data_IF_838948759286
#
_entry.id   IF_838948759286
#
_cell.length_a   1.000
_cell.length_b   1.000
_cell.length_c   1.000
_cell.angle_alpha   90.00
_cell.angle_beta   90.00
_cell.angle_gamma   90.00
#
_symmetry.space_group_name_H-M   'P 1'
#
loop_
_entity.id
_entity.type
_entity.pdbx_description
1 polymer ?
#
# COMPACT_ATOMS: atom_id res chain seq x y z
N UNK A 1 -21.71 -21.15 -14.95
CA UNK A 1 -21.43 -19.99 -15.21
C UNK A 1 -20.16 -19.35 -14.68
N UNK A 2 -18.97 -18.66 -15.41
CA UNK A 2 -17.81 -18.19 -14.46
C UNK A 2 -18.04 -16.85 -14.51
N UNK A 3 -17.62 -16.20 -12.62
CA UNK A 3 -17.66 -15.14 -12.40
C UNK A 3 -16.94 -14.32 -13.36
N UNK A 4 -16.41 -14.72 -14.40
CA UNK A 4 -15.40 -14.05 -15.57
C UNK A 4 -16.86 -13.68 -17.09
N UNK A 5 -18.18 -13.68 -17.18
CA UNK A 5 -19.01 -13.87 -17.84
C UNK A 5 -20.07 -13.14 -17.26
N UNK A 6 -20.11 -12.70 -16.12
CA UNK A 6 -21.23 -11.69 -15.32
C UNK A 6 -20.81 -10.30 -16.08
N UNK A 7 -21.44 -9.33 -16.14
CA UNK A 7 -21.45 -7.84 -15.90
C UNK A 7 -20.23 -7.24 -15.11
N UNK A 8 -20.00 -6.17 -14.94
CA UNK A 8 -19.06 -5.67 -14.59
C UNK A 8 -19.44 -4.97 -13.02
N UNK A 9 -20.61 -4.65 -13.02
CA UNK A 9 -21.57 -4.31 -12.05
C UNK A 9 -21.69 -5.08 -10.88
N UNK A 10 -22.06 -6.31 -11.52
CA UNK A 10 -22.19 -7.99 -10.58
C UNK A 10 -20.90 -8.22 -9.85
N UNK A 11 -19.66 -8.08 -11.11
CA UNK A 11 -18.37 -8.24 -10.62
C UNK A 11 -17.81 -7.58 -9.58
N UNK A 12 -18.29 -6.34 -9.59
CA UNK A 12 -17.78 -5.53 -8.17
C UNK A 12 -18.59 -5.21 -7.00
N UNK A 13 -20.05 -5.68 -7.53
CA UNK A 13 -21.07 -6.10 -6.40
C UNK A 13 -20.49 -7.52 -5.40
N UNK A 14 -20.05 -8.53 -6.33
CA UNK A 14 -19.59 -9.41 -5.49
C UNK A 14 -18.44 -9.21 -4.73
N UNK A 15 -17.57 -8.60 -5.61
CA UNK A 15 -16.23 -8.27 -4.86
C UNK A 15 -16.23 -7.08 -3.58
N UNK A 16 -17.74 -6.24 -3.36
CA UNK A 16 -17.84 -6.04 -2.32
C UNK A 16 -18.46 -6.87 -1.10
N UNK A 17 -18.50 -7.86 -0.87
CA UNK A 17 -18.49 -8.69 0.08
C UNK A 17 -17.34 -9.63 0.41
N UNK A 18 -16.54 -9.29 -0.13
CA UNK A 18 -14.85 -9.98 0.49
C UNK A 18 -14.61 -8.82 1.27
N UNK A 19 -14.63 -9.36 2.48
CA UNK A 19 -13.88 -8.42 3.66
C UNK A 19 -12.65 -8.33 4.05
N UNK A 20 -11.77 -9.25 3.41
CA UNK A 20 -10.61 -9.54 3.27
C UNK A 20 -10.00 -8.80 1.81
N UNK A 21 -8.46 -8.11 1.95
CA UNK A 21 -8.34 -7.40 0.50
C UNK A 21 -7.65 -9.01 0.24
N UNK A 22 -6.73 -9.76 0.85
CA UNK A 22 -6.56 -11.00 0.46
C UNK A 22 -7.58 -11.70 -0.37
N UNK A 23 -8.61 -12.02 -0.18
CA UNK A 23 -10.06 -12.45 -0.77
C UNK A 23 -9.97 -11.69 -2.15
N UNK A 24 -10.22 -10.42 -2.74
CA UNK A 24 -9.90 -9.57 -3.71
C UNK A 24 -8.77 -9.99 -4.56
N UNK A 25 -7.65 -10.47 -4.08
CA UNK A 25 -6.77 -10.33 -5.05
C UNK A 25 -6.22 -11.65 -5.44
N UNK A 26 -6.89 -12.77 -5.05
CA UNK A 26 -6.48 -13.94 -5.10
C UNK A 26 -8.04 -13.74 -6.55
N UNK A 27 -8.78 -13.63 -6.37
CA UNK A 27 -9.99 -13.23 -7.89
C UNK A 27 -9.50 -12.36 -8.64
N UNK A 28 -8.30 -11.34 -8.03
CA UNK A 28 -8.07 -10.56 -9.33
C UNK A 28 -7.08 -11.68 -10.29
N UNK A 29 -6.07 -12.16 -9.65
CA UNK A 29 -5.37 -13.10 -10.10
C UNK A 29 -5.67 -14.29 -11.29
N UNK A 30 -7.31 -14.49 -10.84
CA UNK A 30 -7.85 -15.51 -11.85
C UNK A 30 -7.73 -15.66 -13.10
N UNK A 31 -7.68 -14.27 -14.14
CA UNK A 31 -8.22 -14.25 -15.18
C UNK A 31 -8.27 -12.66 -15.67
N UNK A 32 -7.74 -12.53 -17.21
CA UNK A 32 -6.73 -11.17 -17.41
C UNK A 32 -8.51 -9.73 -17.19
N UNK A 33 -9.38 -10.43 -17.55
CA UNK A 33 -11.09 -9.50 -17.44
C UNK A 33 -10.86 -9.33 -15.95
N UNK A 34 -11.31 -9.70 -15.29
CA UNK A 34 -11.39 -9.82 -13.73
C UNK A 34 -9.99 -9.02 -12.93
N UNK A 35 -8.75 -9.11 -13.33
CA UNK A 35 -7.67 -8.73 -13.43
C UNK A 35 -7.78 -6.85 -13.88
N UNK A 36 -8.09 -6.76 -14.94
CA UNK A 36 -8.55 -5.33 -15.29
C UNK A 36 -9.66 -4.49 -14.19
N UNK A 37 -10.67 -5.20 -14.20
CA UNK A 37 -12.08 -4.82 -13.64
C UNK A 37 -11.18 -4.40 -11.91
N UNK A 38 -11.37 -5.35 -11.25
CA UNK A 38 -11.13 -5.67 -9.78
C UNK A 38 -9.61 -4.76 -9.23
N UNK A 39 -8.51 -5.36 -9.99
CA UNK A 39 -7.22 -4.62 -9.29
C UNK A 39 -7.29 -3.06 -8.70
N UNK A 40 -8.05 -2.27 -9.75
CA UNK A 40 -8.01 -0.51 -9.10
C UNK A 40 -9.51 -0.89 -8.28
N UNK A 41 -9.98 -1.65 -8.08
CA UNK A 41 -11.03 -1.65 -7.24
C UNK A 41 -10.30 -2.47 -5.84
N UNK A 42 -9.95 -3.17 -5.68
CA UNK A 42 -9.01 -3.69 -4.64
C UNK A 42 -7.88 -2.94 -4.16
N UNK A 43 -7.71 -1.59 -4.57
CA UNK A 43 -6.02 -0.48 -3.88
C UNK A 43 -7.25 0.45 -2.99
N UNK A 44 -8.32 0.85 -4.33
CA UNK A 44 -9.66 1.72 -3.30
C UNK A 44 -10.11 1.39 -2.20
N UNK A 45 -10.50 -0.33 -1.88
CA UNK A 45 -11.34 -0.88 -0.75
C UNK A 45 -9.64 -1.09 0.53
N UNK A 46 -8.53 -1.42 -0.15
CA UNK A 46 -6.88 -0.84 1.21
C UNK A 46 -6.89 0.28 1.25
N UNK A 47 -7.54 1.41 0.62
CA UNK A 47 -7.74 3.18 1.05
C UNK A 47 -8.78 3.06 2.06
N UNK A 48 -9.96 2.18 1.54
CA UNK A 48 -10.81 2.64 2.50
C UNK A 48 -10.83 2.10 4.13
N UNK A 49 -10.60 1.01 3.89
CA UNK A 49 -10.84 -0.20 5.21
C UNK A 49 -9.45 -0.71 5.89
N UNK A 50 -8.41 -0.44 5.11
CA UNK A 50 -7.22 -0.37 5.76
C UNK A 50 -6.36 -0.05 5.71
N UNK A 51 -6.23 1.72 5.35
CA UNK A 51 -5.64 2.83 5.88
C UNK A 51 -4.51 2.58 4.87
N UNK A 52 -4.51 2.23 4.10
CA UNK A 52 -3.58 2.18 2.97
C UNK A 52 -2.17 1.07 3.21
N UNK A 53 -2.46 0.09 4.02
CA UNK A 53 -1.00 -0.44 4.42
C UNK A 53 -0.62 -1.33 3.19
N UNK A 54 -1.10 -1.37 1.99
CA UNK A 54 -0.63 -1.74 0.85
C UNK A 54 0.38 -0.58 0.43
N UNK A 55 0.79 0.32 0.39
CA UNK A 55 1.97 1.43 0.09
C UNK A 55 2.75 0.89 0.94
N UNK A 56 2.95 1.07 2.24
CA UNK A 56 4.16 0.38 3.36
C UNK A 56 4.46 -0.51 2.56
N UNK A 57 3.83 -1.56 2.57
CA UNK A 57 3.88 -3.26 2.10
C UNK A 57 4.71 -2.72 0.54
N UNK A 58 4.33 -2.43 -0.02
CA UNK A 58 4.75 -1.96 -1.51
C UNK A 58 6.25 -1.58 -0.82
N UNK A 59 6.10 -0.06 -0.29
CA UNK A 59 7.58 0.20 0.34
C UNK A 59 8.29 -0.45 0.49
N UNK A 60 8.41 -1.38 1.26
CA UNK A 60 9.16 -2.18 2.21
C UNK A 60 9.62 -3.37 1.18
N UNK A 61 9.00 -3.69 0.82
CA UNK A 61 9.44 -4.86 -0.99
C UNK A 61 9.88 -4.15 -2.08
N UNK A 62 10.01 -2.93 -2.20
CA UNK A 62 10.06 -2.57 -3.11
C UNK A 62 9.80 -2.58 -4.52
N UNK A 63 8.30 -2.75 -4.41
CA UNK A 63 7.16 -2.88 -5.13
C UNK A 63 6.28 -1.62 -5.98
N UNK A 64 7.52 -0.98 -6.78
CA UNK A 64 7.06 -0.07 -7.64
C UNK A 64 5.73 0.27 -8.26
N UNK A 65 5.55 -0.91 -9.17
CA UNK A 65 3.93 -0.90 -9.90
C UNK A 65 3.07 -0.62 -8.82
N UNK A 66 2.77 -1.35 -7.44
CA UNK A 66 2.13 -1.24 -6.54
C UNK A 66 2.16 0.09 -6.15
N UNK A 67 3.54 0.50 -5.86
CA UNK A 67 2.77 1.41 -4.36
C UNK A 67 2.76 2.79 -6.01
N UNK A 68 3.11 2.83 -6.99
CA UNK A 68 2.84 3.60 -8.50
C UNK A 68 0.77 3.84 -8.26
N UNK A 69 0.53 2.41 -8.07
CA UNK A 69 -0.98 2.08 -8.24
C UNK A 69 -1.55 2.41 -6.71
N UNK A 70 -1.46 2.60 -5.60
CA UNK A 70 -1.51 3.02 -4.26
C UNK A 70 -1.80 4.71 -4.52
N UNK A 71 -0.93 5.20 -4.71
CA UNK A 71 -0.97 6.35 -5.29
C UNK A 71 -2.03 7.05 -6.73
N UNK A 72 -2.24 5.92 -7.75
CA UNK A 72 -3.26 6.21 -8.30
C UNK A 72 -4.52 6.46 -8.08
N UNK A 73 -4.76 5.23 -6.53
CA UNK A 73 -5.93 5.50 -6.11
C UNK A 73 -6.06 6.29 -4.97
N UNK A 74 -5.54 7.64 -4.88
CA UNK A 74 -5.67 8.71 -4.19
C UNK A 74 -4.93 8.59 -2.84
N UNK A 75 -3.95 7.81 -2.60
CA UNK A 75 -3.33 8.03 -1.52
C UNK A 75 -2.05 8.99 -1.43
N UNK A 76 -1.52 9.68 -0.12
CA UNK A 76 -0.68 10.44 -0.20
C UNK A 76 0.44 9.27 0.11
N UNK A 77 1.54 10.17 -1.04
CA UNK A 77 2.89 8.96 -0.91
C UNK A 77 3.53 9.61 0.72
N UNK A 78 3.06 10.43 1.71
CA UNK A 78 3.71 10.59 2.84
C UNK A 78 2.60 9.79 4.02
N UNK A 79 1.54 8.93 3.59
CA UNK A 79 0.48 8.29 4.18
C UNK A 79 1.38 7.34 5.54
N UNK A 80 1.31 7.61 6.57
CA UNK A 80 1.69 6.69 7.38
C UNK A 80 0.62 6.07 8.04
N UNK A 81 1.25 4.33 8.54
CA UNK A 81 0.28 3.51 9.47
C UNK A 81 0.73 3.69 10.81
N UNK A 82 -0.48 4.03 11.58
CA UNK A 82 -0.32 3.91 12.88
C UNK A 82 -0.83 2.34 13.47
N UNK A 83 0.02 1.47 13.67
CA UNK A 83 -0.38 0.32 14.38
C UNK A 83 0.93 -0.06 14.92
N UNK A 84 1.47 0.93 15.85
CA UNK A 84 2.15 0.15 17.38
C UNK A 84 1.78 1.53 18.28
N UNK A 85 1.01 0.87 19.25
CA UNK A 85 1.23 1.37 20.56
C UNK A 85 2.95 0.46 21.31
N UNK A 86 3.28 1.03 21.09
CA UNK A 86 4.42 0.97 21.92
C UNK A 86 4.45 2.49 22.67
N UNK A 87 4.51 1.63 24.13
CA UNK A 87 3.72 2.53 25.41
C UNK A 87 4.48 3.91 25.41
N UNK A 88 5.75 4.21 24.73
CA UNK A 88 6.08 5.42 24.67
C UNK A 88 6.48 6.10 23.89
N UNK A 89 6.75 5.76 22.29
CA UNK A 89 7.24 6.34 21.06
C UNK A 89 6.06 5.97 19.51
N UNK A 90 5.88 7.17 19.09
CA UNK A 90 5.02 7.05 18.00
C UNK A 90 5.70 6.83 17.24
N UNK A 91 6.13 5.46 16.98
CA UNK A 91 7.21 5.03 15.32
C UNK A 91 6.29 5.51 14.22
N UNK A 92 6.45 6.77 13.56
CA UNK A 92 5.36 6.86 12.26
C UNK A 92 6.62 6.16 11.16
N UNK A 93 6.01 5.01 11.04
CA UNK A 93 6.65 4.44 9.52
C UNK A 93 6.05 4.65 8.63
N UNK A 94 6.68 5.59 7.98
CA UNK A 94 5.83 6.39 6.92
C UNK A 94 6.99 5.46 5.50
N UNK A 95 6.35 5.43 4.16
CA UNK A 95 6.74 4.65 3.04
C UNK A 95 8.08 4.79 2.62
N UNK A 96 8.71 6.39 2.79
CA UNK A 96 10.16 6.72 2.89
C UNK A 96 11.35 5.91 3.88
N UNK A 97 10.69 5.93 5.22
CA UNK A 97 11.68 5.50 6.02
C UNK A 97 11.69 3.56 5.66
N UNK A 98 10.65 3.11 5.36
CA UNK A 98 10.57 1.58 5.13
C UNK A 98 10.86 1.41 3.49
N UNK A 99 10.68 2.24 2.89
CA UNK A 99 12.03 2.15 1.50
C UNK A 99 13.48 2.28 1.95
N UNK A 100 14.11 3.16 2.99
CA UNK A 100 15.18 3.35 2.98
C UNK A 100 15.96 1.82 4.14
N UNK A 101 15.14 1.77 5.51
CA UNK A 101 14.82 0.35 5.86
C UNK A 101 15.63 -0.87 5.38
N UNK A 102 15.11 -0.92 3.63
CA UNK A 102 14.68 -2.31 3.62
C UNK A 102 15.64 -1.75 2.09
N UNK A 103 16.45 -0.80 1.44
CA UNK A 103 17.29 -0.96 0.55
C UNK A 103 16.50 -0.55 -0.73
N UNK A 104 15.53 0.12 -0.39
CA UNK A 104 14.28 0.01 -1.78
C UNK A 104 14.66 1.40 -2.19
N UNK A 105 15.89 1.82 -3.20
CA UNK A 105 16.16 3.49 -3.51
C UNK A 105 15.55 3.32 -4.32
N UNK A 106 14.73 2.86 -4.98
CA UNK A 106 13.58 2.98 -6.59
C UNK A 106 12.70 3.90 -6.13
N UNK A 107 11.94 3.31 -4.45
CA UNK A 107 10.94 3.74 -4.17
C UNK A 107 11.45 5.01 -3.40
N UNK A 108 12.64 5.11 -2.83
CA UNK A 108 12.93 6.18 -2.15
C UNK A 108 13.66 7.41 -2.94
N UNK A 109 14.04 7.39 -4.32
CA UNK A 109 13.73 8.25 -5.44
C UNK A 109 12.52 8.43 -6.30
N UNK A 110 11.32 8.09 -6.27
CA UNK A 110 10.33 8.39 -6.51
C UNK A 110 9.66 9.07 -5.34
N UNK A 111 9.89 9.18 -3.88
CA UNK A 111 9.17 9.63 -2.82
C UNK A 111 9.77 11.24 -2.74
N UNK A 112 11.17 11.00 -3.39
CA UNK A 112 11.82 12.22 -2.92
C UNK A 112 11.56 13.23 -4.56
N UNK A 113 11.07 12.51 -5.44
CA UNK A 113 10.59 13.05 -6.76
C UNK A 113 9.22 13.52 -6.63
N UNK A 114 8.27 13.05 -5.31
CA UNK A 114 7.24 14.00 -5.01
C UNK A 114 7.19 14.65 -4.06
N UNK A 115 8.36 15.21 -3.74
CA UNK A 115 8.65 16.26 -3.01
C UNK A 115 8.67 16.26 -1.71
N UNK A 116 8.30 14.34 -0.77
CA UNK A 116 8.45 14.14 0.03
C UNK A 116 9.49 14.70 0.87
N UNK A 117 9.43 14.88 2.66
CA UNK A 117 10.69 15.11 3.47
C UNK A 117 11.25 13.91 3.12
N UNK A 118 12.45 13.74 3.29
CA UNK A 118 13.55 12.63 3.24
C UNK A 118 13.50 11.92 5.09
N UNK A 119 13.20 13.70 6.00
CA UNK A 119 13.39 13.14 7.47
C UNK A 119 12.27 13.64 7.96
N UNK A 120 10.88 13.05 7.59
CA UNK A 120 9.68 13.68 8.22
C UNK A 120 9.64 13.44 9.58
N UNK A 121 10.27 12.95 10.43
CA UNK A 121 10.31 12.81 11.88
C UNK A 121 11.57 13.10 12.70
N UNK A 122 12.31 14.01 12.09
CA UNK A 122 13.64 14.64 12.84
C UNK A 122 14.68 13.46 14.01
N UNK A 123 14.68 12.12 13.03
CA UNK A 123 15.03 11.13 13.35
C UNK A 123 15.47 11.01 15.03
N UNK A 124 13.86 10.47 15.94
CA UNK A 124 13.79 10.07 17.26
C UNK A 124 13.71 8.68 16.73
N UNK A 125 14.36 8.02 16.08
CA UNK A 125 15.18 7.00 16.51
C UNK A 125 16.51 6.26 17.01
N UNK A 126 16.79 6.23 18.59
CA UNK A 126 17.65 5.84 19.20
C UNK A 126 18.33 4.40 18.71
N UNK A 127 18.45 4.44 17.40
CA UNK A 127 19.94 3.27 17.25
C UNK A 127 20.85 4.32 17.07
N UNK A 128 21.16 4.47 18.36
CA UNK A 128 22.61 3.99 18.48
C UNK A 128 23.03 2.68 18.55
N UNK A 129 23.81 1.98 17.17
CA UNK A 129 24.53 1.16 17.02
C UNK A 129 25.56 1.66 17.89
N UNK A 130 25.91 1.08 19.00
CA UNK A 130 27.13 0.69 19.42
C UNK A 130 27.57 -0.23 19.03
N UNK A 131 29.11 0.32 18.68
CA UNK A 131 30.33 -0.61 18.15
C UNK A 131 30.57 -1.45 19.27
#
# INVERSE_FOLDING_TARGET
MALSELPNELNLYIAGFFEYDGHINVVVQTNRRLHSLLNSYQYKHNLRYYKATALTWAARKGMVSTFQMMLDAGTSPEHTYHEIPCEDVLLHFGPIILAFEYGNDTIVKLLLDKGVDPDPAGWICPVEVQE
#
